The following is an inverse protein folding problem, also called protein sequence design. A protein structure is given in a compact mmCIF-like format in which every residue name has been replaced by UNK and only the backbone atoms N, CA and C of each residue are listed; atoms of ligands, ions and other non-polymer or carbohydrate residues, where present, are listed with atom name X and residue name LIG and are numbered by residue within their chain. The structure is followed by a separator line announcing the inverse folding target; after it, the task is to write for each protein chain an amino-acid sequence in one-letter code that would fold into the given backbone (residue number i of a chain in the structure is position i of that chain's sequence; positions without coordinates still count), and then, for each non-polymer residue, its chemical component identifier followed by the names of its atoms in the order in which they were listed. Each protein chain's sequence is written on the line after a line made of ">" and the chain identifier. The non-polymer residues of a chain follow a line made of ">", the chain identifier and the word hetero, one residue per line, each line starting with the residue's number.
data_IF_481216408437
#
_entry.id   IF_481216408437
#
_cell.length_a   1.000
_cell.length_b   1.000
_cell.length_c   1.000
_cell.angle_alpha   90.00
_cell.angle_beta   90.00
_cell.angle_gamma   90.00
#
_symmetry.space_group_name_H-M   'P 1'
#
loop_
_entity.id
_entity.type
_entity.pdbx_description
1 polymer ?
#
# COMPACT_ATOMS: atom_id res chain seq x y z
N UNK A 1 -12.40 -6.55 1.46
CA UNK A 1 -11.35 -6.70 0.39
C UNK A 1 -9.89 -5.86 1.27
N UNK A 2 -8.75 -6.11 0.71
CA UNK A 2 -7.49 -6.12 1.21
C UNK A 2 -6.69 -4.98 0.69
N UNK A 3 -6.62 -4.00 0.85
CA UNK A 3 -6.27 -2.50 -0.28
C UNK A 3 -4.95 -2.12 -0.16
N UNK A 4 -4.41 -2.07 -1.32
CA UNK A 4 -2.62 -2.24 -1.55
C UNK A 4 -2.97 -1.24 -2.79
N UNK A 5 -1.55 -0.12 -2.95
CA UNK A 5 -0.63 0.89 -3.08
C UNK A 5 0.02 0.82 -4.33
N UNK A 6 -0.06 1.64 -5.19
CA UNK A 6 1.12 1.33 -6.41
C UNK A 6 2.69 1.22 -5.70
N UNK A 7 2.76 2.19 -5.26
CA UNK A 7 4.33 2.23 -3.79
C UNK A 7 4.71 0.95 -3.77
N UNK A 8 3.85 -0.38 -3.37
CA UNK A 8 4.23 -1.23 -2.57
C UNK A 8 4.81 -2.29 -3.77
N UNK A 9 4.43 -2.53 -5.11
CA UNK A 9 5.02 -2.70 -6.17
C UNK A 9 6.65 -2.88 -6.11
N UNK A 10 7.37 -1.94 -6.06
CA UNK A 10 8.94 -1.58 -5.93
C UNK A 10 9.37 -2.59 -4.86
N UNK A 11 8.74 -2.44 -3.81
CA UNK A 11 9.40 -3.59 -2.52
C UNK A 11 9.10 -5.10 -2.59
N UNK A 12 7.75 -5.61 -3.45
CA UNK A 12 7.61 -6.83 -3.61
C UNK A 12 7.92 -7.56 -5.24
N UNK A 13 8.76 -6.92 -5.72
CA UNK A 13 9.46 -6.94 -6.81
C UNK A 13 11.05 -7.51 -6.37
N UNK A 14 11.52 -6.69 -5.56
CA UNK A 14 12.86 -6.64 -5.02
C UNK A 14 12.81 -8.09 -4.56
N UNK A 15 11.77 -8.27 -3.91
CA UNK A 15 11.87 -9.75 -2.58
C UNK A 15 11.92 -10.67 -3.36
N UNK A 16 10.24 -10.25 -4.26
CA UNK A 16 10.39 -12.14 -5.38
C UNK A 16 11.90 -11.88 -6.52
N UNK A 17 12.19 -11.36 -6.74
CA UNK A 17 13.89 -11.58 -7.34
C UNK A 17 14.64 -12.00 -6.43
N UNK A 18 14.65 -11.89 -4.92
CA UNK A 18 15.94 -12.28 -4.54
C UNK A 18 17.08 -11.07 -4.17
N UNK A 19 16.73 -9.85 -4.59
CA UNK A 19 17.34 -8.70 -4.48
C UNK A 19 17.52 -8.12 -2.83
N UNK A 20 18.32 -7.47 -2.59
CA UNK A 20 18.83 -6.83 -1.33
C UNK A 20 17.05 -5.70 -1.12
N UNK A 21 17.03 -5.55 0.28
CA UNK A 21 16.00 -4.94 0.80
C UNK A 21 16.54 -3.13 0.77
N UNK A 22 15.29 -2.39 0.20
CA UNK A 22 15.99 -0.72 0.38
C UNK A 22 15.29 0.01 1.40
N UNK A 23 15.88 0.67 2.26
CA UNK A 23 15.21 1.10 3.11
C UNK A 23 15.00 2.91 2.55
N UNK A 24 13.59 3.15 3.61
CA UNK A 24 13.52 4.68 3.14
C UNK A 24 12.64 4.64 2.06
N UNK A 25 11.83 3.07 1.77
CA UNK A 25 10.69 3.05 0.80
C UNK A 25 9.20 3.11 1.45
N UNK A 26 8.10 4.04 1.31
CA UNK A 26 7.00 4.25 1.32
C UNK A 26 6.31 3.37 1.65
N UNK A 27 6.70 2.21 0.75
CA UNK A 27 5.89 0.81 0.08
C UNK A 27 6.43 -0.51 0.64
N UNK A 28 5.30 -0.96 1.21
CA UNK A 28 5.72 -2.68 1.70
C UNK A 28 5.63 -3.66 0.71
N UNK A 29 6.33 -4.83 0.78
CA UNK A 29 6.45 -5.88 0.05
C UNK A 29 4.32 -6.11 0.30
N UNK A 30 4.31 -7.08 -0.62
CA UNK A 30 2.95 -7.46 -0.77
C UNK A 30 3.31 -9.25 -0.58
N UNK A 31 4.46 -9.75 -0.90
CA UNK A 31 4.72 -10.99 -0.93
C UNK A 31 3.99 -12.38 0.45
N UNK A 32 3.81 -11.49 1.46
CA UNK A 32 2.67 -12.11 2.56
C UNK A 32 1.48 -11.98 2.17
N UNK A 33 1.06 -11.64 1.89
CA UNK A 33 -0.20 -10.92 1.02
C UNK A 33 -0.73 -11.63 0.08
N UNK A 34 0.19 -11.88 -1.08
CA UNK A 34 0.24 -13.02 -1.93
C UNK A 34 0.38 -13.92 -1.58
N UNK A 35 0.70 -14.55 -0.37
CA UNK A 35 1.42 -16.30 -0.14
C UNK A 35 -0.15 -16.24 0.76
N UNK A 36 -0.75 -15.90 1.41
CA UNK A 36 -1.92 -16.26 2.15
C UNK A 36 -2.87 -14.76 1.52
N UNK A 37 -3.86 -14.42 0.72
CA UNK A 37 -4.49 -13.62 0.77
C UNK A 37 -5.91 -13.83 1.76
N UNK A 38 -6.06 -14.89 2.88
CA UNK A 38 -6.64 -14.56 3.48
C UNK A 38 -6.09 -13.83 5.05
N UNK A 39 -5.23 -13.60 4.61
CA UNK A 39 -4.64 -12.64 6.27
C UNK A 39 -5.06 -11.32 6.99
N UNK A 40 -4.84 -11.15 7.60
CA UNK A 40 -5.39 -10.34 8.30
C UNK A 40 -4.19 -8.82 7.92
N UNK A 41 -4.85 -8.02 6.99
CA UNK A 41 -3.97 -6.60 6.04
C UNK A 41 -4.09 -5.46 6.57
N UNK A 42 -4.15 -4.60 7.76
CA UNK A 42 -4.22 -3.86 8.71
C UNK A 42 -4.17 -2.91 8.46
N UNK A 43 -3.49 -2.53 7.12
CA UNK A 43 -2.92 -0.85 6.83
C UNK A 43 -3.91 -0.24 5.93
N UNK A 44 -4.29 0.83 6.11
CA UNK A 44 -5.07 1.70 5.63
C UNK A 44 -4.45 1.82 4.25
N UNK A 45 -4.76 2.43 2.89
CA UNK A 45 -3.85 2.85 2.10
C UNK A 45 -4.36 4.48 2.00
N UNK A 46 -2.94 4.84 1.96
CA UNK A 46 -3.24 6.58 1.75
C UNK A 46 -2.76 7.09 -0.07
N UNK A 47 -3.65 7.44 -0.34
CA UNK A 47 -3.44 8.45 -1.84
C UNK A 47 -3.68 9.86 -1.46
N UNK A 48 -2.57 10.35 -2.69
CA UNK A 48 -2.70 11.89 -2.68
C UNK A 48 -2.78 12.71 -4.05
N UNK A 49 -2.90 13.19 -4.49
CA UNK A 49 -3.48 14.15 -5.84
C UNK A 49 -3.17 15.40 -5.58
N UNK A 50 -1.98 15.98 -6.06
CA UNK A 50 -1.51 17.65 -6.18
C UNK A 50 -1.89 17.85 -4.10
N UNK A 51 -1.72 18.92 -4.25
CA UNK A 51 -1.85 19.63 -2.85
C UNK A 51 -2.63 19.41 -2.07
N UNK A 52 -2.94 19.06 -0.82
CA UNK A 52 -3.88 18.86 0.36
C UNK A 52 -5.19 17.89 -0.16
N UNK A 53 -4.98 17.41 -1.05
CA UNK A 53 -6.26 16.08 -1.46
C UNK A 53 -5.64 14.78 -1.28
N UNK A 54 -6.66 14.36 -0.21
CA UNK A 54 -5.72 13.03 0.41
C UNK A 54 -7.39 12.61 0.19
N UNK A 55 -6.97 10.43 -0.29
CA UNK A 55 -8.21 9.68 0.05
C UNK A 55 -7.14 8.70 1.06
N UNK A 56 -7.67 8.28 2.28
CA UNK A 56 -7.65 7.15 3.25
C UNK A 56 -8.86 5.92 2.56
N UNK A 57 -8.13 4.66 2.72
CA UNK A 57 -9.02 3.57 2.50
C UNK A 57 -8.73 2.71 3.23
N UNK A 58 -9.71 2.00 3.89
CA UNK A 58 -9.48 0.62 4.39
C UNK A 58 -10.56 -0.55 3.85
N UNK A 59 -9.97 -1.41 4.16
CA UNK A 59 -11.09 -2.67 4.05
C UNK A 59 -12.29 -2.45 3.87
N UNK A 60 -13.09 -1.57 4.98
CA UNK A 60 -14.71 -1.18 5.07
C UNK A 60 -15.24 -0.17 4.45
N UNK A 61 -13.90 1.03 4.55
CA UNK A 61 -14.10 2.72 4.56
C UNK A 61 -13.14 3.20 3.49
N UNK A 62 -13.79 4.47 2.70
CA UNK A 62 -12.98 5.47 1.84
C UNK A 62 -13.64 6.48 2.20
N UNK A 63 -12.55 7.57 2.76
CA UNK A 63 -12.86 8.93 3.24
C UNK A 63 -11.41 9.62 2.49
N UNK A 64 -12.33 10.35 1.85
CA UNK A 64 -11.77 11.83 1.11
C UNK A 64 -12.10 13.04 1.29
N UNK A 65 -10.64 13.81 1.77
CA UNK A 65 -10.25 15.15 2.11
C UNK A 65 -10.39 15.79 0.76
N UNK A 66 -10.73 16.65 -0.23
CA UNK A 66 -10.55 17.69 -0.73
C UNK A 66 -9.85 19.34 -0.28
N UNK A 67 -9.33 19.71 -1.06
CA UNK A 67 -8.33 20.76 -0.43
C UNK A 67 -9.86 21.99 -0.43
N UNK A 68 -10.95 22.15 -0.97
CA UNK A 68 -11.93 22.99 -1.46
C UNK A 68 -12.81 23.31 0.01
#
# INVERSE_FOLDING_TARGET
>A
ERPVILVDLYATVLELCGLPTRDGLDGQTLVPLLRNPEMDWGSPVLMTFGYENHAVRTDRWRYIRYND
#
